data_IF_344555994577
#
_entry.id   IF_344555994577
#
_cell.length_a   1.000
_cell.length_b   1.000
_cell.length_c   1.000
_cell.angle_alpha   90.00
_cell.angle_beta   90.00
_cell.angle_gamma   90.00
#
_symmetry.space_group_name_H-M   'P 1'
#
loop_
_entity.id
_entity.type
_entity.pdbx_description
1 polymer ?
#
# COMPACT_ATOMS: atom_id res chain seq x y z
N UNK A 1 -13.66 0.78 -39.00
CA UNK A 1 -12.46 1.01 -37.68
C UNK A 1 -11.27 -0.11 -37.72
N UNK A 2 -10.57 -0.47 -38.44
CA UNK A 2 -9.62 -1.26 -38.72
C UNK A 2 -8.35 -1.30 -37.59
N UNK A 3 -8.04 -2.37 -36.66
CA UNK A 3 -7.79 -2.55 -35.13
C UNK A 3 -6.32 -2.82 -35.74
N UNK A 4 -5.90 -1.76 -35.91
CA UNK A 4 -4.08 -2.03 -35.94
C UNK A 4 -3.66 -2.37 -34.53
N UNK A 5 -3.35 -3.83 -34.78
CA UNK A 5 -2.39 -4.13 -33.86
C UNK A 5 -0.61 -4.27 -33.60
N UNK A 6 -0.58 -3.39 -32.70
CA UNK A 6 1.22 -2.70 -32.61
C UNK A 6 1.61 -4.24 -32.45
N UNK A 7 2.86 -4.77 -32.78
CA UNK A 7 3.45 -5.78 -31.80
C UNK A 7 4.55 -5.23 -31.54
N UNK A 8 5.02 -5.66 -30.18
CA UNK A 8 5.66 -5.10 -29.25
C UNK A 8 7.71 -5.13 -30.09
N UNK A 9 7.75 -4.62 -29.53
CA UNK A 9 9.51 -4.41 -30.06
C UNK A 9 10.33 -5.45 -29.42
N UNK A 10 10.41 -6.44 -30.73
CA UNK A 10 11.46 -7.63 -30.08
C UNK A 10 12.92 -6.57 -29.44
N UNK A 11 13.19 -6.95 -28.93
CA UNK A 11 14.61 -6.65 -28.16
C UNK A 11 15.55 -7.02 -29.16
N UNK A 12 16.10 -6.27 -30.11
CA UNK A 12 17.19 -6.32 -31.40
C UNK A 12 17.86 -7.10 -30.53
N UNK A 13 18.91 -8.38 -30.70
CA UNK A 13 19.56 -9.46 -30.09
C UNK A 13 20.86 -7.90 -30.00
N UNK A 14 21.68 -7.35 -29.03
CA UNK A 14 22.66 -6.53 -29.38
C UNK A 14 23.74 -7.63 -30.46
N UNK A 15 24.61 -7.14 -31.11
CA UNK A 15 25.25 -7.73 -31.88
C UNK A 15 26.78 -8.05 -31.02
N UNK A 16 26.55 -8.45 -29.86
CA UNK A 16 27.58 -8.83 -29.01
C UNK A 16 28.12 -9.68 -30.24
N UNK A 17 29.70 -10.48 -30.22
CA UNK A 17 29.85 -11.42 -31.12
C UNK A 17 29.53 -12.76 -30.20
N UNK A 18 28.68 -14.08 -31.28
CA UNK A 18 28.53 -14.95 -29.95
C UNK A 18 29.29 -15.94 -29.97
N UNK A 19 29.92 -15.08 -29.35
CA UNK A 19 31.31 -16.10 -27.96
C UNK A 19 30.44 -17.21 -28.09
N UNK A 20 30.60 -18.40 -29.07
CA UNK A 20 30.10 -19.92 -29.07
C UNK A 20 30.77 -20.20 -27.91
N UNK A 21 30.73 -20.39 -26.55
CA UNK A 21 30.96 -21.13 -25.41
C UNK A 21 31.17 -22.62 -26.21
N UNK A 22 32.22 -22.70 -26.23
CA UNK A 22 32.83 -24.19 -26.58
C UNK A 22 32.41 -25.14 -25.41
N UNK A 23 31.51 -25.85 -25.24
CA UNK A 23 31.19 -26.83 -24.36
C UNK A 23 32.56 -27.78 -24.46
N UNK A 24 33.16 -28.00 -23.73
CA UNK A 24 34.11 -29.26 -24.08
C UNK A 24 32.94 -30.66 -23.61
N UNK A 25 33.31 -31.77 -24.71
CA UNK A 25 32.35 -32.84 -24.55
C UNK A 25 32.60 -33.61 -23.48
N UNK A 26 31.58 -34.44 -22.87
CA UNK A 26 31.81 -35.17 -22.10
C UNK A 26 32.78 -36.28 -22.17
N UNK A 27 33.17 -36.64 -22.96
CA UNK A 27 34.06 -38.14 -23.52
C UNK A 27 35.97 -37.30 -23.21
N UNK A 28 36.13 -35.66 -23.10
CA UNK A 28 37.10 -35.19 -23.14
C UNK A 28 37.09 -34.24 -21.32
N UNK A 29 35.81 -34.15 -21.19
CA UNK A 29 35.58 -33.67 -19.41
C UNK A 29 36.37 -34.92 -18.95
N UNK A 30 35.79 -36.58 -19.00
CA UNK A 30 36.22 -37.65 -18.49
C UNK A 30 37.71 -37.92 -18.76
N UNK A 31 38.45 -37.33 -19.86
CA UNK A 31 39.91 -37.58 -19.89
C UNK A 31 40.73 -36.90 -19.33
N UNK A 32 39.76 -35.34 -19.34
CA UNK A 32 40.62 -34.54 -18.17
C UNK A 32 40.67 -34.67 -16.73
N UNK A 33 39.54 -35.06 -16.57
CA UNK A 33 39.17 -35.65 -14.85
C UNK A 33 40.86 -36.90 -14.71
N UNK A 34 40.37 -38.06 -15.65
CA UNK A 34 41.56 -38.99 -15.63
C UNK A 34 43.08 -38.54 -15.38
N UNK A 35 43.52 -37.80 -16.32
CA UNK A 35 44.56 -37.46 -16.67
C UNK A 35 45.23 -37.00 -15.20
N UNK A 36 44.72 -36.05 -14.49
CA UNK A 36 45.04 -35.01 -13.15
C UNK A 36 43.89 -35.32 -11.93
N UNK A 37 43.72 -36.39 -11.64
CA UNK A 37 42.40 -36.85 -10.52
C UNK A 37 42.76 -35.67 -9.22
N UNK A 38 44.41 -35.57 -9.25
CA UNK A 38 43.93 -34.67 -7.47
C UNK A 38 44.11 -33.52 -8.25
N UNK A 39 44.49 -32.99 -9.03
CA UNK A 39 43.93 -31.15 -9.61
C UNK A 39 42.53 -30.95 -9.63
N UNK A 40 42.06 -32.45 -10.34
CA UNK A 40 40.93 -31.86 -10.71
C UNK A 40 40.26 -32.44 -9.33
N UNK A 41 40.01 -33.11 -8.34
CA UNK A 41 39.56 -33.10 -7.03
C UNK A 41 39.46 -31.89 -5.99
N UNK A 42 40.59 -30.72 -6.48
CA UNK A 42 40.97 -29.70 -5.72
C UNK A 42 39.81 -28.67 -6.41
N UNK A 43 39.96 -28.88 -7.57
CA UNK A 43 39.28 -27.89 -8.30
C UNK A 43 37.50 -28.07 -8.16
N UNK A 44 37.14 -29.34 -7.65
CA UNK A 44 35.79 -29.65 -7.37
C UNK A 44 35.67 -29.48 -5.75
N UNK A 45 36.56 -29.33 -4.79
CA UNK A 45 36.68 -28.83 -4.14
C UNK A 45 36.07 -26.91 -3.56
N UNK A 46 37.15 -25.88 -4.26
CA UNK A 46 37.02 -24.82 -4.83
C UNK A 46 35.47 -24.73 -5.44
N UNK A 47 34.97 -24.85 -5.96
CA UNK A 47 33.88 -25.42 -6.94
C UNK A 47 32.69 -25.87 -6.09
N UNK A 48 33.03 -26.47 -5.31
CA UNK A 48 31.88 -26.97 -4.24
C UNK A 48 31.45 -26.02 -2.92
N UNK A 49 32.68 -25.43 -2.13
CA UNK A 49 32.40 -24.23 -1.29
C UNK A 49 31.93 -22.87 -2.22
N UNK A 50 32.16 -22.71 -3.33
CA UNK A 50 31.69 -21.71 -3.82
C UNK A 50 30.46 -21.70 -3.87
N UNK A 51 29.87 -22.95 -4.91
CA UNK A 51 28.47 -23.29 -4.45
C UNK A 51 27.47 -23.13 -3.34
N UNK A 52 27.91 -23.73 -2.21
CA UNK A 52 27.56 -23.72 -0.98
C UNK A 52 27.53 -22.58 -0.50
N UNK A 53 27.96 -21.27 -0.94
CA UNK A 53 28.29 -20.03 -0.43
C UNK A 53 27.38 -19.45 -1.45
N UNK A 54 26.68 -19.75 -2.50
CA UNK A 54 25.79 -19.39 -3.66
C UNK A 54 24.84 -19.64 -3.05
N UNK A 55 24.36 -20.61 -2.60
CA UNK A 55 23.20 -21.48 -1.86
C UNK A 55 22.94 -20.43 -0.84
N UNK A 56 23.85 -20.45 0.37
CA UNK A 56 23.74 -19.30 1.36
C UNK A 56 23.31 -18.16 0.55
N UNK A 57 23.61 -17.35 0.23
CA UNK A 57 23.20 -16.03 -0.51
C UNK A 57 22.09 -16.04 -1.00
N UNK A 58 21.69 -17.11 -2.26
CA UNK A 58 20.74 -17.75 -2.96
C UNK A 58 19.60 -17.42 -2.00
N UNK A 59 19.59 -18.07 -0.70
CA UNK A 59 18.69 -18.57 0.26
C UNK A 59 18.18 -17.12 0.96
N UNK A 60 19.32 -16.58 1.63
CA UNK A 60 19.18 -14.75 2.17
C UNK A 60 18.46 -14.00 1.40
N UNK A 61 18.61 -14.33 -0.20
CA UNK A 61 17.69 -13.45 -0.92
C UNK A 61 16.41 -13.84 -1.25
N UNK A 62 16.34 -15.19 -1.23
CA UNK A 62 14.94 -15.83 -1.21
C UNK A 62 14.30 -15.43 -0.11
N UNK A 63 14.81 -15.40 1.29
CA UNK A 63 14.15 -14.78 2.52
C UNK A 63 13.43 -13.40 2.35
N UNK A 64 14.74 -12.42 1.71
CA UNK A 64 14.41 -10.69 1.85
C UNK A 64 13.71 -10.79 0.39
N UNK A 65 13.40 -11.38 -0.31
CA UNK A 65 12.36 -11.38 -1.70
C UNK A 65 10.72 -11.25 -1.57
N UNK A 66 10.22 -12.09 -0.87
CA UNK A 66 8.90 -12.02 -0.23
C UNK A 66 8.30 -12.54 -1.24
N UNK A 67 6.35 -12.43 -0.63
CA UNK A 67 5.73 -12.65 -2.23
C UNK A 67 5.68 -11.93 -3.13
N UNK A 68 5.54 -12.69 -4.04
CA UNK A 68 4.94 -11.59 -5.45
C UNK A 68 3.67 -10.66 -5.41
N UNK A 69 2.96 -11.24 -4.59
CA UNK A 69 1.25 -10.88 -4.24
C UNK A 69 1.34 -9.74 -3.31
N UNK A 70 1.90 -10.23 -2.04
CA UNK A 70 1.78 -9.71 -0.73
C UNK A 70 3.43 -8.85 -0.42
N UNK A 71 4.27 -9.54 -1.15
CA UNK A 71 5.64 -8.72 -0.37
C UNK A 71 5.80 -9.25 1.08
N UNK A 72 6.46 -7.86 2.07
CA UNK A 72 6.43 -8.76 3.04
C UNK A 72 5.04 -7.72 4.18
N UNK A 73 4.22 -8.34 4.69
CA UNK A 73 3.24 -7.62 5.02
C UNK A 73 3.89 -6.57 6.44
N UNK A 74 3.34 -5.45 5.81
CA UNK A 74 3.86 -4.49 7.18
C UNK A 74 2.43 -4.12 8.65
N UNK A 75 2.81 -3.52 9.52
CA UNK A 75 1.62 -3.31 9.94
C UNK A 75 0.59 -2.15 9.33
N UNK A 76 1.31 -1.14 8.48
CA UNK A 76 1.01 -0.16 7.92
C UNK A 76 -0.54 -0.99 6.83
N UNK A 77 -0.17 -2.25 5.91
CA UNK A 77 -0.39 -2.81 5.25
C UNK A 77 -1.65 -3.51 5.72
N UNK A 78 -1.34 -4.17 6.96
CA UNK A 78 -2.75 -4.94 7.44
C UNK A 78 -3.41 -3.71 8.04
N UNK A 79 -3.46 -3.04 8.42
CA UNK A 79 -4.50 -1.77 9.05
C UNK A 79 -5.07 -1.18 7.88
N UNK A 80 -5.27 -2.08 6.49
CA UNK A 80 -6.15 -1.37 5.62
C UNK A 80 -7.42 -2.49 6.37
N UNK A 81 -7.07 -3.81 6.30
CA UNK A 81 -8.54 -4.67 7.07
C UNK A 81 -9.32 -3.78 7.65
N UNK A 82 -9.29 -2.88 8.76
CA UNK A 82 -9.82 -2.54 9.55
C UNK A 82 -9.73 -0.74 9.73
N UNK A 83 -9.27 -0.52 8.38
CA UNK A 83 -10.01 1.05 7.55
C UNK A 83 -8.57 1.72 8.39
N UNK A 84 -7.79 1.67 9.24
CA UNK A 84 -7.05 1.83 10.21
C UNK A 84 -7.75 2.32 12.11
N UNK A 85 -8.81 1.77 12.36
CA UNK A 85 -9.65 2.21 13.28
C UNK A 85 -9.23 1.13 14.64
N UNK A 86 -9.04 0.24 14.27
CA UNK A 86 -7.79 -0.89 15.28
C UNK A 86 -6.64 -0.38 15.56
N UNK A 87 -6.39 -0.19 16.91
CA UNK A 87 -5.02 -0.13 17.17
C UNK A 87 -4.06 -0.87 17.25
N UNK A 88 -4.42 -2.63 17.54
CA UNK A 88 -3.57 -3.54 17.48
C UNK A 88 -4.38 -4.78 16.54
N UNK A 89 -3.40 -5.21 15.99
CA UNK A 89 -2.98 -6.67 14.95
C UNK A 89 -3.88 -7.92 15.86
N UNK A 90 -4.86 -8.65 15.40
CA UNK A 90 -5.15 -10.18 15.53
C UNK A 90 -4.09 -10.58 16.27
N UNK A 91 -4.25 -11.49 16.91
CA UNK A 91 -3.56 -11.97 17.73
C UNK A 91 -2.64 -13.08 16.93
N UNK A 92 -1.28 -12.94 16.78
CA UNK A 92 -0.63 -13.99 15.64
C UNK A 92 -0.68 -15.70 16.09
N UNK A 93 -0.89 -16.30 15.03
CA UNK A 93 -1.43 -17.58 15.35
C UNK A 93 -0.21 -18.52 15.83
N UNK A 94 1.11 -18.17 15.13
CA UNK A 94 1.97 -18.73 15.82
C UNK A 94 2.77 -18.01 16.62
N UNK A 95 2.79 -16.85 17.25
CA UNK A 95 3.37 -16.47 18.20
C UNK A 95 2.66 -15.98 19.37
N UNK A 96 1.26 -15.87 19.16
CA UNK A 96 0.16 -15.40 20.00
C UNK A 96 0.35 -14.11 20.42
N UNK A 97 1.12 -13.18 19.71
CA UNK A 97 1.50 -11.74 20.15
C UNK A 97 0.60 -10.64 19.30
N UNK A 98 -0.14 -9.44 20.05
CA UNK A 98 -0.38 -8.39 19.18
C UNK A 98 0.58 -7.50 18.76
N UNK A 99 0.64 -6.95 17.86
CA UNK A 99 1.64 -5.61 17.27
C UNK A 99 0.35 -4.72 17.12
N UNK A 100 1.20 -2.94 17.48
CA UNK A 100 0.20 -1.74 17.05
C UNK A 100 0.40 -1.76 15.62
N UNK A 101 -0.98 -1.26 15.79
CA UNK A 101 -1.00 -0.99 14.04
C UNK A 101 -1.24 0.32 13.98
N UNK A 102 -1.12 1.40 12.55
CA UNK A 102 -1.38 2.69 12.62
C UNK A 102 -2.80 3.05 12.40
N UNK A 103 -3.12 3.96 12.73
CA UNK A 103 -4.79 4.43 13.56
C UNK A 103 -4.93 5.29 12.63
N UNK A 104 -6.16 5.70 12.19
CA UNK A 104 -6.58 6.78 11.47
C UNK A 104 -8.24 7.37 11.93
N UNK A 105 -8.59 7.72 13.17
CA UNK A 105 -9.70 7.92 14.08
C UNK A 105 -10.50 9.25 13.46
N UNK A 106 -9.29 9.99 13.06
CA UNK A 106 -10.60 11.05 12.50
C UNK A 106 -11.03 10.74 11.14
N UNK A 107 -11.02 9.64 10.74
CA UNK A 107 -11.64 9.32 9.48
C UNK A 107 -12.73 8.53 9.99
N UNK A 108 -13.78 9.04 9.14
CA UNK A 108 -15.55 8.36 9.53
C UNK A 108 -16.04 8.18 8.11
N UNK A 109 -16.75 7.13 8.51
CA UNK A 109 -18.44 6.50 7.41
C UNK A 109 -18.60 7.74 6.66
N UNK A 110 -19.14 7.77 5.31
CA UNK A 110 -19.80 8.60 4.44
C UNK A 110 -19.13 9.84 3.78
N UNK A 111 -17.57 9.45 4.09
CA UNK A 111 -16.54 10.29 3.21
C UNK A 111 -16.18 11.61 4.63
N UNK A 112 -16.85 11.57 5.32
CA UNK A 112 -17.01 12.35 6.53
C UNK A 112 -15.36 12.72 7.24
N UNK A 113 -15.11 13.82 8.17
CA UNK A 113 -13.99 13.77 9.22
C UNK A 113 -14.99 13.88 10.03
N UNK A 114 -14.09 13.33 11.57
CA UNK A 114 -14.61 14.06 12.87
C UNK A 114 -14.87 15.00 12.93
N UNK A 115 -14.33 16.33 12.57
CA UNK A 115 -14.07 17.43 12.83
C UNK A 115 -15.62 18.19 11.77
N UNK A 116 -15.26 17.96 10.36
CA UNK A 116 -16.80 17.79 9.81
C UNK A 116 -18.09 17.96 10.23
N UNK A 117 -18.21 16.27 11.06
CA UNK A 117 -19.09 16.07 11.65
C UNK A 117 -19.63 16.67 12.86
N UNK A 118 -18.63 17.24 13.82
CA UNK A 118 -18.59 17.97 15.10
C UNK A 118 -18.86 19.47 14.80
N UNK A 119 -18.47 19.68 13.58
CA UNK A 119 -19.20 21.10 13.16
C UNK A 119 -20.83 20.86 13.20
N UNK A 120 -20.99 20.20 12.44
CA UNK A 120 -22.27 20.30 11.65
C UNK A 120 -23.24 19.87 13.13
N UNK A 121 -23.21 19.15 13.87
CA UNK A 121 -23.47 18.68 14.86
C UNK A 121 -23.76 20.35 15.81
N UNK A 122 -22.94 20.66 16.05
CA UNK A 122 -22.91 22.63 16.85
C UNK A 122 -23.43 23.33 16.00
N UNK A 123 -23.56 23.31 14.39
CA UNK A 123 -24.53 23.92 13.81
C UNK A 123 -26.18 23.49 13.76
N UNK A 124 -26.31 22.42 13.76
CA UNK A 124 -27.56 21.84 14.04
C UNK A 124 -28.20 21.72 15.36
N UNK A 125 -27.61 22.05 16.34
CA UNK A 125 -27.60 22.20 18.04
C UNK A 125 -28.20 23.54 18.06
N UNK A 126 -27.16 24.72 17.18
CA UNK A 126 -27.59 26.30 17.03
C UNK A 126 -28.89 26.65 16.30
N UNK A 127 -29.36 26.11 15.85
CA UNK A 127 -30.02 26.61 14.97
C UNK A 127 -31.48 25.58 15.30
N UNK A 128 -31.47 24.75 15.83
CA UNK A 128 -32.76 23.86 16.57
C UNK A 128 -32.87 23.66 17.88
N UNK A 129 -32.11 24.81 18.79
CA UNK A 129 -32.63 25.26 20.10
C UNK A 129 -33.45 26.47 20.27
N UNK A 130 -34.32 25.79 21.45
CA UNK A 130 -35.76 26.90 21.51
C UNK A 130 -35.10 28.54 21.93
N UNK A 131 -36.23 28.95 21.13
CA UNK A 131 -35.81 30.36 21.18
C UNK A 131 -36.73 31.33 22.00
N UNK A 132 -35.98 31.88 23.33
CA UNK A 132 -37.03 31.97 24.16
C UNK A 132 -37.99 32.86 23.86
N UNK A 133 -39.00 33.71 24.84
CA UNK A 133 -40.17 34.29 23.79
C UNK A 133 -39.54 35.70 23.96
N UNK A 134 -40.40 36.02 22.66
CA UNK A 134 -39.63 37.85 22.41
C UNK A 134 -40.44 38.57 24.01
N UNK A 135 -41.79 38.24 24.44
CA UNK A 135 -42.21 38.89 25.58
C UNK A 135 -41.74 37.99 26.42
N UNK A 136 -40.95 38.35 27.62
CA UNK A 136 -40.37 37.93 28.80
C UNK A 136 -41.47 38.01 29.85
N UNK A 137 -42.24 38.97 29.39
CA UNK A 137 -43.62 38.75 30.91
C UNK A 137 -44.72 38.23 30.90
N UNK A 138 -44.61 37.81 29.30
CA UNK A 138 -45.72 36.57 28.94
C UNK A 138 -45.10 35.14 28.70
N UNK A 139 -43.74 34.89 28.67
CA UNK A 139 -43.04 33.34 28.50
C UNK A 139 -43.42 32.70 29.85
N UNK A 140 -44.17 31.72 30.22
CA UNK A 140 -43.81 30.86 31.23
C UNK A 140 -42.65 30.23 31.41
N UNK A 141 -41.27 30.17 32.53
CA UNK A 141 -40.26 29.95 32.53
C UNK A 141 -40.59 28.69 33.04
N UNK A 142 -41.23 27.86 32.97
CA UNK A 142 -41.18 26.41 33.32
C UNK A 142 -41.35 25.82 32.08
N UNK A 143 -42.37 26.60 31.50
CA UNK A 143 -42.49 25.51 30.15
C UNK A 143 -41.24 25.51 29.25
N UNK A 144 -40.30 27.23 29.29
CA UNK A 144 -39.02 27.34 28.50
C UNK A 144 -37.88 26.16 29.24
N UNK A 145 -37.62 26.11 30.46
CA UNK A 145 -37.18 25.39 30.97
C UNK A 145 -37.34 23.46 30.42
N UNK A 146 -38.55 22.99 30.18
CA UNK A 146 -38.88 22.05 30.01
C UNK A 146 -38.66 21.52 28.24
N UNK A 147 -38.65 22.51 27.46
CA UNK A 147 -38.73 22.80 26.41
C UNK A 147 -37.25 22.20 26.02
N UNK A 148 -36.15 23.08 26.63
CA UNK A 148 -34.58 23.44 26.90
C UNK A 148 -34.14 21.84 27.55
N UNK A 149 -35.09 21.28 28.39
CA UNK A 149 -34.90 19.72 28.74
C UNK A 149 -34.98 18.64 27.93
N UNK A 150 -36.02 18.92 27.33
CA UNK A 150 -36.46 18.17 25.92
C UNK A 150 -35.53 17.94 24.88
N UNK A 151 -34.80 19.70 24.73
CA UNK A 151 -33.94 19.83 23.35
C UNK A 151 -32.90 18.84 23.59
N UNK A 152 -32.20 19.34 24.78
CA UNK A 152 -30.75 18.60 25.44
C UNK A 152 -31.02 17.02 24.87
N UNK A 153 -32.20 16.61 25.43
CA UNK A 153 -32.48 14.80 25.78
C UNK A 153 -32.26 14.39 24.28
N UNK A 154 -33.15 14.99 23.52
CA UNK A 154 -33.36 15.00 21.80
C UNK A 154 -31.83 15.15 21.34
N UNK A 155 -31.41 15.75 21.72
CA UNK A 155 -30.09 16.19 20.70
C UNK A 155 -29.06 15.29 21.15
N UNK A 156 -29.21 14.97 22.48
CA UNK A 156 -27.84 13.75 23.30
C UNK A 156 -28.13 12.79 22.49
N UNK A 157 -29.85 11.95 22.35
CA UNK A 157 -29.95 10.79 21.48
C UNK A 157 -29.83 10.68 19.72
N UNK A 158 -29.54 11.84 19.41
CA UNK A 158 -29.26 12.16 17.91
C UNK A 158 -27.34 11.93 17.32
N UNK A 159 -26.78 12.39 18.37
CA UNK A 159 -25.31 12.13 19.18
C UNK A 159 -25.43 10.95 18.93
N UNK A 160 -25.64 10.02 19.92
CA UNK A 160 -25.35 8.39 19.80
C UNK A 160 -25.89 7.64 19.08
N UNK A 161 -26.84 8.49 17.58
CA UNK A 161 -27.54 7.56 16.57
C UNK A 161 -26.39 8.23 15.54
N UNK A 162 -26.52 9.35 15.87
CA UNK A 162 -24.84 9.80 14.46
C UNK A 162 -24.00 9.35 14.56
N UNK A 163 -23.48 9.10 16.11
CA UNK A 163 -21.78 8.30 16.15
C UNK A 163 -22.12 6.96 15.73
N UNK A 164 -23.06 6.21 16.19
CA UNK A 164 -22.83 4.60 15.79
C UNK A 164 -23.29 4.71 13.77
N UNK A 165 -24.06 5.76 13.32
CA UNK A 165 -24.34 5.84 11.57
C UNK A 165 -22.60 5.90 11.63
N UNK A 166 -21.87 6.54 11.49
CA UNK A 166 -21.02 7.30 10.87
C UNK A 166 -19.63 6.45 11.56
N UNK A 167 -19.37 5.37 12.58
CA UNK A 167 -18.53 4.81 12.71
C UNK A 167 -18.21 3.40 11.54
N UNK A 168 -16.84 3.80 10.88
CA UNK A 168 -16.34 2.85 10.13
C UNK A 168 -16.58 1.37 10.62
N UNK A 169 -16.35 1.13 11.48
CA UNK A 169 -16.97 -0.30 12.24
C UNK A 169 -17.40 -1.20 11.55
N UNK A 170 -18.89 0.05 11.48
CA UNK A 170 -20.16 -0.60 10.71
C UNK A 170 -19.99 -0.46 9.25
N UNK A 171 -19.26 -0.17 8.46
CA UNK A 171 -19.10 0.01 7.53
C UNK A 171 -18.97 -1.15 6.11
N UNK A 172 -19.36 -0.48 5.04
CA UNK A 172 -18.79 -1.90 3.66
C UNK A 172 -17.28 -1.81 3.38
N UNK A 173 -17.53 -3.15 2.82
CA UNK A 173 -16.03 -3.43 2.12
C UNK A 173 -15.78 -2.35 1.13
N UNK A 174 -16.46 -1.46 0.98
CA UNK A 174 -16.60 -0.22 -0.29
C UNK A 174 -16.42 0.70 0.33
N UNK A 175 -16.70 1.10 1.44
CA UNK A 175 -16.74 2.28 2.49
C UNK A 175 -15.17 2.35 2.90
N UNK A 176 -14.85 0.79 3.41
CA UNK A 176 -13.10 1.16 3.81
C UNK A 176 -12.13 1.04 2.64
N UNK A 177 -12.71 0.83 1.81
CA UNK A 177 -12.07 1.02 0.36
C UNK A 177 -11.95 2.61 0.44
N UNK A 178 -12.68 3.41 0.44
CA UNK A 178 -12.77 4.71 0.23
C UNK A 178 -11.90 5.63 1.02
N UNK A 179 -12.41 5.18 2.79
CA UNK A 179 -11.76 5.33 3.84
C UNK A 179 -9.52 5.15 3.71
N UNK A 180 -9.28 3.39 3.10
CA UNK A 180 -7.78 3.32 2.97
C UNK A 180 -7.67 4.13 1.85
N UNK A 181 -8.50 4.89 0.31
CA UNK A 181 -7.80 5.48 -0.61
C UNK A 181 -7.43 7.40 0.55
N UNK A 182 -8.09 7.92 1.17
CA UNK A 182 -7.66 8.85 2.14
C UNK A 182 -6.43 8.86 2.58
N UNK A 183 -6.37 7.74 3.62
CA UNK A 183 -5.20 7.27 4.50
C UNK A 183 -4.02 7.25 3.30
N UNK A 184 -4.23 7.28 2.37
CA UNK A 184 -2.79 6.19 0.94
C UNK A 184 -2.73 7.85 0.76
N UNK A 185 -3.65 8.58 0.44
CA UNK A 185 -3.35 10.08 -0.02
C UNK A 185 -3.00 10.67 1.17
N UNK A 186 -3.13 10.72 2.60
CA UNK A 186 -2.51 11.62 3.65
C UNK A 186 -1.04 10.71 3.62
N UNK A 187 -0.70 9.56 3.71
CA UNK A 187 0.81 8.61 3.93
C UNK A 187 1.23 9.21 3.15
N UNK A 188 0.89 8.80 1.44
CA UNK A 188 2.03 8.86 0.47
C UNK A 188 1.75 9.91 -0.29
N UNK A 189 0.60 11.01 -0.16
CA UNK A 189 1.30 12.48 -0.95
C UNK A 189 1.87 13.36 -0.71
N UNK A 190 2.47 13.91 -1.91
CA UNK A 190 3.68 14.72 -2.48
C UNK A 190 3.35 15.97 -1.63
N UNK A 191 2.12 15.89 -1.56
CA UNK A 191 2.22 17.49 -0.73
C UNK A 191 2.11 17.26 1.00
N UNK A 192 1.90 15.96 1.21
CA UNK A 192 2.60 15.97 3.06
C UNK A 192 4.27 15.17 2.93
N UNK A 193 4.37 14.53 2.18
CA UNK A 193 5.59 14.06 2.36
C UNK A 193 7.27 14.87 1.81
N UNK A 194 6.72 16.27 1.32
CA UNK A 194 7.60 16.75 0.74
C UNK A 194 7.62 17.98 1.83
N UNK A 195 7.02 17.88 3.04
CA UNK A 195 7.00 18.46 4.33
C UNK A 195 7.49 17.47 5.60
N UNK A 196 7.11 16.90 5.68
CA UNK A 196 7.37 14.86 6.24
C UNK A 196 8.75 14.37 6.39
N UNK A 197 9.29 14.54 5.21
CA UNK A 197 10.57 13.56 5.28
C UNK A 197 11.79 14.47 4.79
N UNK A 198 12.71 13.98 5.31
CA UNK A 198 14.46 14.79 5.14
C UNK A 198 14.91 15.00 3.85
N UNK A 199 14.92 13.87 2.84
CA UNK A 199 14.99 13.93 1.74
C UNK A 199 14.36 13.84 0.63
N UNK A 200 12.90 13.90 0.36
CA UNK A 200 12.16 13.48 -0.02
C UNK A 200 11.79 13.65 -2.16
N UNK A 201 12.84 14.33 -2.31
CA UNK A 201 13.11 14.43 -3.70
C UNK A 201 14.28 13.83 -4.40
N UNK A 202 14.45 13.40 -5.08
CA UNK A 202 15.66 12.78 -6.11
C UNK A 202 16.59 13.75 -5.98
N UNK A 203 17.75 13.21 -5.61
CA UNK A 203 19.51 13.52 -5.80
C UNK A 203 19.62 14.43 -7.16
N UNK A 204 20.04 16.46 -7.32
CA UNK A 204 19.75 17.09 -8.37
C UNK A 204 20.70 16.02 -9.14
N UNK A 205 20.55 15.68 -10.81
CA UNK A 205 21.96 15.79 -11.83
C UNK A 205 23.09 16.72 -11.61
N UNK A 206 24.22 16.09 -11.80
CA UNK A 206 25.38 16.83 -12.41
C UNK A 206 25.19 18.15 -12.69
N UNK A 207 24.88 19.48 -12.54
CA UNK A 207 24.98 20.68 -12.45
C UNK A 207 22.68 20.95 -13.23
N UNK A 208 22.38 20.43 -12.06
CA UNK A 208 21.12 20.79 -11.77
C UNK A 208 20.92 21.90 -10.92
N UNK A 209 20.42 23.05 -11.03
CA UNK A 209 20.20 23.73 -9.79
C UNK A 209 18.83 23.67 -9.81
N UNK A 210 18.27 23.67 -8.27
CA UNK A 210 16.66 23.06 -7.85
C UNK A 210 15.76 24.60 -8.35
N UNK A 211 14.90 24.79 -8.97
CA UNK A 211 14.30 26.26 -9.30
C UNK A 211 12.92 25.98 -8.40
N UNK A 212 12.21 27.49 -8.18
CA UNK A 212 11.12 27.14 -7.82
C UNK A 212 9.84 27.12 -8.76
N UNK A 213 9.18 26.08 -7.86
CA UNK A 213 7.87 25.52 -8.27
C UNK A 213 6.65 26.26 -8.09
N UNK A 214 5.64 26.30 -9.00
CA UNK A 214 4.55 26.58 -8.82
C UNK A 214 3.59 25.76 -7.38
N UNK A 215 2.69 26.39 -6.47
CA UNK A 215 2.47 25.98 -5.42
C UNK A 215 1.21 24.92 -6.17
N UNK A 216 0.78 23.79 -5.84
CA UNK A 216 -0.11 22.86 -5.94
C UNK A 216 -1.32 23.13 -5.66
N UNK A 217 -2.71 23.34 -6.80
CA UNK A 217 -3.20 23.24 -6.76
C UNK A 217 -4.64 22.80 -5.77
N UNK A 218 -4.15 21.99 -5.00
CA UNK A 218 -4.78 20.62 -4.82
C UNK A 218 -4.29 19.11 -3.96
N UNK A 219 -4.61 18.53 -3.22
CA UNK A 219 -4.07 17.31 -2.65
C UNK A 219 -3.39 16.21 -4.30
N UNK A 220 -2.57 15.85 -3.58
CA UNK A 220 -1.65 15.30 -4.38
C UNK A 220 -2.19 13.66 -4.51
N UNK A 221 -2.98 13.37 -5.52
CA UNK A 221 -3.99 12.14 -5.86
C UNK A 221 -3.42 11.11 -6.95
N UNK A 222 -2.52 11.80 -7.17
CA UNK A 222 -2.61 10.78 -9.00
C UNK A 222 -0.84 10.70 -9.31
N UNK A 223 0.26 10.92 -8.23
CA UNK A 223 1.78 10.72 -8.21
C UNK A 223 1.25 8.66 -7.67
N UNK A 224 2.53 8.34 -8.24
CA UNK A 224 2.88 7.22 -8.69
C UNK A 224 2.75 6.56 -7.37
N UNK A 225 3.17 7.22 -6.21
CA UNK A 225 3.25 6.48 -4.92
C UNK A 225 1.90 5.93 -4.05
N UNK A 226 0.87 7.15 -4.31
CA UNK A 226 -0.41 7.35 -3.76
C UNK A 226 -0.94 6.29 -5.00
N UNK A 227 -0.47 6.21 -6.11
CA UNK A 227 -1.10 4.89 -6.78
C UNK A 227 -0.92 3.69 -6.49
N UNK A 228 0.16 3.39 -6.17
CA UNK A 228 0.93 2.28 -6.01
C UNK A 228 0.20 1.66 -4.44
N UNK A 229 -0.01 2.60 -3.37
CA UNK A 229 -0.41 2.22 -1.88
C UNK A 229 -2.11 2.25 -2.27
N UNK A 230 -2.69 2.45 -3.07
CA UNK A 230 -3.81 2.23 -3.63
C UNK A 230 -4.27 0.70 -4.03
N UNK A 231 -3.65 1.02 -5.00
CA UNK A 231 -3.30 -0.70 -5.72
C UNK A 231 -3.00 -2.18 -4.51
N UNK A 232 -2.34 -1.86 -3.58
CA UNK A 232 -1.82 -2.18 -2.60
C UNK A 232 -2.81 -2.84 -1.74
N UNK A 233 -3.45 -1.86 -1.13
CA UNK A 233 -5.09 -2.08 -0.35
C UNK A 233 -6.00 -2.76 -1.37
N UNK A 234 -5.89 -2.47 -2.47
CA UNK A 234 -6.98 -3.30 -3.71
C UNK A 234 -6.31 -4.75 -3.65
N UNK A 235 -5.26 -4.61 -3.74
CA UNK A 235 -5.16 -6.47 -4.23
C UNK A 235 -4.75 -7.24 -3.02
N UNK A 236 -4.75 -6.70 -1.34
CA UNK A 236 -4.78 -6.87 -0.41
C UNK A 236 -6.16 -7.46 -0.31
N UNK A 237 -7.26 -6.41 -0.39
CA UNK A 237 -8.58 -6.98 -0.02
C UNK A 237 -9.38 -7.98 -1.50
N UNK A 238 -8.73 -8.25 -2.49
CA UNK A 238 -9.18 -8.93 -3.42
C UNK A 238 -8.52 -10.56 -3.04
N UNK A 239 -7.12 -10.63 -3.07
CA UNK A 239 -6.31 -11.53 -2.09
C UNK A 239 -7.22 -12.39 -1.29
N UNK A 240 -7.38 -11.59 -0.03
CA UNK A 240 -7.93 -12.10 1.03
C UNK A 240 -9.23 -12.81 0.79
N UNK A 241 -9.57 -12.24 -0.16
CA UNK A 241 -10.98 -12.84 -0.43
C UNK A 241 -11.13 -14.08 -1.58
N UNK A 242 -10.26 -14.09 -2.33
CA UNK A 242 -9.91 -15.18 -2.75
C UNK A 242 -9.13 -16.52 -2.04
N UNK A 243 -8.11 -15.87 -1.15
CA UNK A 243 -7.77 -17.04 -0.17
C UNK A 243 -8.98 -17.91 0.68
N UNK A 244 -9.96 -16.82 1.14
CA UNK A 244 -11.18 -17.12 1.80
C UNK A 244 -12.02 -18.31 1.35
N UNK A 245 -13.04 -18.81 2.40
CA UNK A 245 -13.80 -19.65 2.16
C UNK A 245 -14.84 -19.69 0.93
N UNK A 246 -14.64 -20.25 0.08
CA UNK A 246 -14.90 -20.47 -1.60
C UNK A 246 -14.32 -19.53 -2.15
N UNK A 247 -12.99 -19.03 -2.08
CA UNK A 247 -12.52 -18.18 -2.76
C UNK A 247 -11.54 -19.31 -4.29
N UNK A 248 -11.11 -20.20 -3.75
CA UNK A 248 -10.82 -20.65 -4.34
C UNK A 248 -11.69 -21.40 -6.49
N UNK A 249 -13.56 -21.34 -6.13
CA UNK A 249 -14.24 -21.40 -6.94
C UNK A 249 -13.77 -19.81 -7.76
N UNK A 250 -13.27 -19.11 -7.39
CA UNK A 250 -14.09 -17.62 -8.23
C UNK A 250 -12.40 -17.24 -9.01
N UNK A 251 -12.76 -18.16 -10.69
CA UNK A 251 -11.88 -17.75 -11.29
C UNK A 251 -11.37 -16.56 -12.43
N UNK A 252 -12.41 -15.89 -12.42
CA UNK A 252 -12.35 -14.57 -13.28
C UNK A 252 -11.78 -13.66 -12.48
N UNK A 253 -12.07 -13.25 -11.12
CA UNK A 253 -11.21 -12.29 -10.02
C UNK A 253 -9.66 -12.96 -9.98
N UNK A 254 -9.18 -13.76 -10.36
CA UNK A 254 -7.82 -14.15 -10.59
C UNK A 254 -7.61 -13.22 -11.61
N UNK A 255 -8.20 -13.31 -12.34
CA UNK A 255 -7.14 -12.16 -13.55
C UNK A 255 -7.57 -10.74 -13.36
N UNK A 256 -8.23 -10.37 -12.45
CA UNK A 256 -8.57 -9.27 -11.73
C UNK A 256 -7.32 -8.65 -10.96
N UNK A 257 -6.54 -10.00 -9.85
CA UNK A 257 -5.56 -9.69 -9.49
C UNK A 257 -4.71 -9.95 -9.88
N UNK A 258 -4.34 -10.62 -11.11
CA UNK A 258 -3.19 -10.81 -11.79
C UNK A 258 -2.98 -9.06 -12.07
N UNK A 259 -4.21 -8.51 -12.99
CA UNK A 259 -4.12 -7.17 -13.61
C UNK A 259 -3.21 -6.31 -12.29
N UNK A 260 -3.81 -6.25 -11.52
CA UNK A 260 -3.55 -5.36 -10.14
C UNK A 260 -2.09 -5.33 -10.21
N UNK A 261 -1.77 -6.77 -9.70
CA UNK A 261 -0.27 -6.63 -10.04
C UNK A 261 0.65 -6.32 -10.77
N UNK A 262 0.10 -6.72 -11.81
CA UNK A 262 1.05 -6.10 -13.08
C UNK A 262 1.13 -4.61 -13.16
N UNK A 263 -0.05 -4.18 -12.95
CA UNK A 263 -0.25 -2.63 -13.32
C UNK A 263 0.42 -1.65 -12.06
N UNK A 264 0.53 -2.47 -10.65
CA UNK A 264 1.16 -2.03 -9.73
C UNK A 264 2.60 -2.17 -9.83
N UNK A 265 3.21 -3.16 -10.86
CA UNK A 265 4.64 -3.18 -11.04
C UNK A 265 5.13 -2.63 -11.93
N UNK A 266 4.20 -2.08 -13.39
CA UNK A 266 4.75 -1.14 -13.62
C UNK A 266 5.17 0.78 -13.44
N UNK A 267 4.01 0.73 -11.91
CA UNK A 267 4.42 1.74 -11.62
C UNK A 267 5.52 1.72 -11.11
N UNK A 268 5.34 0.69 -10.10
CA UNK A 268 7.12 0.55 -9.00
C UNK A 268 8.28 0.56 -10.15
N UNK A 269 8.16 -0.20 -11.13
CA UNK A 269 9.76 0.17 -12.36
C UNK A 269 9.89 1.63 -12.80
N UNK A 270 8.56 2.07 -12.92
CA UNK A 270 8.98 3.45 -13.44
C UNK A 270 9.31 4.81 -12.11
N UNK A 271 8.68 4.36 -11.31
CA UNK A 271 8.96 5.14 -10.17
C UNK A 271 10.27 4.91 -9.56
N UNK A 272 10.89 3.48 -9.20
CA UNK A 272 12.27 3.06 -9.04
C UNK A 272 13.60 4.07 -9.72
N UNK A 273 13.17 3.98 -11.13
CA UNK A 273 13.98 4.88 -12.24
C UNK A 273 13.94 6.08 -12.32
N UNK A 274 12.77 6.95 -11.55
CA UNK A 274 12.85 8.20 -11.48
C UNK A 274 13.18 8.71 -10.30
N UNK A 275 12.83 8.00 -9.08
CA UNK A 275 12.99 8.64 -7.92
C UNK A 275 14.26 8.39 -7.53
N UNK A 276 15.35 7.21 -8.12
CA UNK A 276 16.87 7.30 -8.10
C UNK A 276 17.06 6.36 -6.66
N UNK A 277 16.12 5.86 -5.55
CA UNK A 277 16.42 5.78 -4.28
C UNK A 277 16.15 6.93 -3.44
N UNK A 278 15.53 7.98 -3.75
CA UNK A 278 15.08 9.29 -2.93
C UNK A 278 14.48 8.47 -1.46
N UNK A 279 14.38 9.72 -0.55
CA UNK A 279 13.43 8.89 0.57
C UNK A 279 12.02 9.01 0.62
N UNK A 280 11.67 9.45 -0.64
CA UNK A 280 10.10 9.36 -0.24
C UNK A 280 10.31 7.94 -1.22
N UNK A 281 10.75 7.12 -2.05
CA UNK A 281 10.61 5.33 -2.27
C UNK A 281 10.89 4.87 -1.54
N UNK A 282 11.98 5.38 -0.71
CA UNK A 282 12.64 4.35 0.43
C UNK A 282 11.04 4.30 1.47
N UNK A 283 10.36 5.41 1.88
CA UNK A 283 9.57 5.51 2.52
C UNK A 283 8.46 4.56 2.27
N UNK A 284 8.39 4.42 0.61
CA UNK A 284 6.95 3.98 0.27
C UNK A 284 7.22 2.08 0.27
N UNK A 285 8.31 2.00 0.01
CA UNK A 285 9.00 0.27 -0.25
C UNK A 285 8.92 0.19 1.35
N UNK A 286 9.08 0.85 2.30
CA UNK A 286 9.63 0.51 3.78
C UNK A 286 7.80 -0.06 4.33
N UNK A 287 7.18 1.50 4.29
CA UNK A 287 6.09 1.36 4.91
C UNK A 287 4.46 0.08 3.94
N UNK A 288 4.95 0.11 2.78
CA UNK A 288 4.03 -0.82 2.17
C UNK A 288 4.91 -2.36 1.90
N UNK A 289 6.28 -2.66 2.76
CA UNK A 289 6.71 -4.35 2.62
C UNK A 289 6.84 -4.36 1.03
N UNK A 290 7.23 -3.51 0.09
CA UNK A 290 6.99 -3.97 -0.88
C UNK A 290 8.40 -4.02 -1.65
N UNK A 291 8.46 -5.71 -1.99
CA UNK A 291 10.07 -7.02 -1.93
C UNK A 291 10.48 -6.24 -4.19
N UNK A 292 11.49 -6.58 -4.30
CA UNK A 292 12.11 -6.65 -5.47
C UNK A 292 11.26 -7.88 -6.27
N UNK A 293 10.74 -8.59 -5.27
CA UNK A 293 9.76 -9.88 -6.04
C UNK A 293 8.56 -9.31 -6.56
N UNK A 294 7.97 -8.15 -5.91
CA UNK A 294 7.13 -7.60 -6.87
C UNK A 294 6.93 -6.76 -7.77
N UNK A 295 8.53 -6.36 -8.47
CA UNK A 295 8.44 -5.85 -9.26
C UNK A 295 9.54 -6.09 -10.69
N UNK A 296 10.63 -6.80 -9.68
CA UNK A 296 11.80 -7.27 -10.96
C UNK A 296 11.54 -7.85 -11.92
N UNK A 297 11.02 -9.07 -11.19
CA UNK A 297 10.85 -10.76 -12.15
C UNK A 297 9.68 -10.95 -12.59
N UNK A 298 9.58 -11.58 -13.23
CA UNK A 298 8.07 -11.75 -14.17
C UNK A 298 6.74 -12.12 -13.30
N UNK A 299 5.88 -11.46 -12.62
CA UNK A 299 4.57 -11.77 -11.82
C UNK A 299 4.24 -13.17 -12.64
N UNK A 300 4.02 -14.36 -12.03
CA UNK A 300 3.16 -15.50 -12.23
C UNK A 300 2.24 -15.94 -11.27
N UNK A 301 0.91 -15.93 -11.73
CA UNK A 301 -0.30 -16.12 -10.49
C UNK A 301 -1.20 -17.06 -11.33
#
# INVERSE_FOLDING_TARGET
>A
PVVCLRPAPTPTPSLLPLVQTANISMRDKKKRMKRDPYGWAQAQQRKNAHLKRREEIEADRAVTAGDVVHGITTPFVESFDTAGQEAASPEDAATGESRPLPTSPHIINYLLTKEELERAIEHSRRVTTPLPGLERAAADPAAEADDLQEHAAKHAKALEALQRITDLKNASAKDRKHANIRRCIEKFGRHVTDQSLESPAPPPGRNHVPQPMPVRGGPDTGSSEVQIAILTSKIRALALALEGPKGHRDKNNKRSLRLLCHKRQRLLRYLERKERGSGRWQHLVETLGLTPATYKDQISL
#
